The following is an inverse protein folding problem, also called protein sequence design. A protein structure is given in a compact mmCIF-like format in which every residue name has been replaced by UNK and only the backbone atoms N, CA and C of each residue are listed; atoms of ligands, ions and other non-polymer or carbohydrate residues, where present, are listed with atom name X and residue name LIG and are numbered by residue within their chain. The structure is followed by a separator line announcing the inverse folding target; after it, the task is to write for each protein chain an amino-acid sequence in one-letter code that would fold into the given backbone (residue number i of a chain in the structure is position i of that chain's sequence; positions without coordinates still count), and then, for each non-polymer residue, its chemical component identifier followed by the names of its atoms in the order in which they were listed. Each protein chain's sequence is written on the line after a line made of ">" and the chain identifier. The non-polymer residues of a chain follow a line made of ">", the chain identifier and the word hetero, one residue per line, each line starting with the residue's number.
data_IF_685938991784
#
_entry.id   IF_685938991784
#
_cell.length_a   1.000
_cell.length_b   1.000
_cell.length_c   1.000
_cell.angle_alpha   90.00
_cell.angle_beta   90.00
_cell.angle_gamma   90.00
#
_symmetry.space_group_name_H-M   'P 1'
#
loop_
_entity.id
_entity.type
_entity.pdbx_description
1 polymer ?
#
# COMPACT_ATOMS: atom_id res chain seq x y z
N UNK A 1 2.50 34.88 48.85
CA UNK A 1 1.92 33.45 48.93
C UNK A 1 1.15 33.19 47.53
N UNK A 2 1.50 32.71 46.43
CA UNK A 2 1.00 32.25 44.82
C UNK A 2 0.32 30.64 45.22
N UNK A 3 -0.64 30.39 45.28
CA UNK A 3 -1.15 29.20 45.20
C UNK A 3 -0.79 28.66 43.84
N UNK A 4 -0.31 27.01 43.79
CA UNK A 4 -0.02 26.84 42.60
C UNK A 4 -1.32 25.52 42.19
N UNK A 5 -1.90 25.68 41.25
CA UNK A 5 -3.05 25.19 40.86
C UNK A 5 -2.21 23.72 40.10
N UNK A 6 -2.77 22.70 40.23
CA UNK A 6 -2.36 21.26 39.78
C UNK A 6 -3.05 21.07 38.55
N UNK A 7 -2.90 20.97 37.34
CA UNK A 7 -2.90 20.69 36.39
C UNK A 7 -3.61 19.28 36.37
N UNK A 8 -4.78 19.22 36.42
CA UNK A 8 -5.16 17.77 36.13
C UNK A 8 -6.20 17.34 34.62
N UNK A 9 -5.11 16.87 33.78
CA UNK A 9 -5.12 16.23 32.28
C UNK A 9 -5.33 14.67 32.50
N UNK A 10 -6.24 14.00 33.00
CA UNK A 10 -7.18 12.65 33.08
C UNK A 10 -7.02 12.08 31.78
N UNK A 11 -7.11 13.18 30.57
CA UNK A 11 -7.04 12.55 29.08
C UNK A 11 -5.82 12.02 28.65
N UNK A 12 -4.72 12.54 28.75
CA UNK A 12 -3.49 12.32 28.65
C UNK A 12 -3.03 10.66 29.42
N UNK A 13 -3.27 10.69 30.96
CA UNK A 13 -3.09 9.37 31.31
C UNK A 13 -3.85 8.27 30.75
N UNK A 14 -5.09 8.65 30.12
CA UNK A 14 -5.72 6.94 29.49
C UNK A 14 -4.94 7.02 28.47
N UNK A 15 -4.42 7.93 27.35
CA UNK A 15 -3.96 7.50 26.47
C UNK A 15 -2.61 7.24 26.65
N UNK A 16 -1.98 7.43 27.63
CA UNK A 16 -1.31 6.96 27.88
C UNK A 16 -0.90 5.58 28.38
N UNK A 17 -1.94 5.06 28.91
CA UNK A 17 -2.25 3.40 29.98
C UNK A 17 -2.66 2.80 28.04
N UNK A 18 -3.35 3.29 27.25
CA UNK A 18 -4.06 2.39 25.94
C UNK A 18 -2.98 2.33 25.08
N UNK A 19 -1.84 3.14 25.13
CA UNK A 19 -0.74 3.09 24.08
C UNK A 19 0.30 2.21 25.17
N UNK A 20 0.24 1.86 26.25
CA UNK A 20 1.21 1.07 26.90
C UNK A 20 0.36 -0.58 26.84
N UNK A 21 -0.74 -1.17 26.79
CA UNK A 21 -0.98 -1.97 26.35
C UNK A 21 -1.05 -2.20 24.88
N UNK A 22 -0.97 -1.72 24.01
CA UNK A 22 -0.47 -2.03 23.00
C UNK A 22 0.68 -2.37 22.23
N UNK A 23 1.52 -1.54 23.24
CA UNK A 23 3.05 -1.82 23.40
C UNK A 23 3.05 -3.61 23.31
N UNK A 24 2.55 -4.11 24.27
CA UNK A 24 2.98 -5.24 24.62
C UNK A 24 2.49 -6.62 23.93
N UNK A 25 1.27 -6.31 23.01
CA UNK A 25 0.60 -6.93 21.91
C UNK A 25 1.47 -6.90 20.83
N UNK A 26 1.86 -5.93 20.40
CA UNK A 26 3.36 -5.72 19.37
C UNK A 26 4.68 -6.93 19.48
N UNK A 27 4.64 -6.41 21.17
CA UNK A 27 6.17 -6.74 21.95
C UNK A 27 5.96 -8.36 21.60
N UNK A 28 5.16 -9.45 21.76
CA UNK A 28 4.89 -10.92 21.24
C UNK A 28 5.05 -11.19 19.70
N UNK A 29 4.91 -10.47 18.87
CA UNK A 29 4.25 -10.39 17.55
C UNK A 29 6.05 -10.24 16.67
N UNK A 30 6.91 -9.36 17.19
CA UNK A 30 7.93 -9.08 16.74
C UNK A 30 9.05 -9.80 17.37
N UNK A 31 8.97 -10.62 18.31
CA UNK A 31 10.35 -11.59 18.86
C UNK A 31 9.97 -12.74 18.04
N UNK A 32 9.22 -13.04 17.04
CA UNK A 32 9.19 -14.71 16.26
C UNK A 32 9.79 -13.83 14.99
N UNK A 33 10.44 -12.78 14.63
CA UNK A 33 11.01 -12.34 13.54
C UNK A 33 13.11 -12.25 13.58
N UNK A 34 13.27 -12.13 15.47
CA UNK A 34 14.72 -12.27 15.55
C UNK A 34 15.28 -13.59 16.12
N UNK A 35 14.82 -14.67 16.01
CA UNK A 35 15.75 -15.75 16.84
C UNK A 35 15.51 -16.40 15.39
N UNK A 36 17.18 -16.82 15.71
CA UNK A 36 18.16 -17.60 14.69
C UNK A 36 18.42 -17.75 13.54
N UNK A 37 19.15 -17.36 12.41
CA UNK A 37 19.71 -17.88 11.48
C UNK A 37 20.37 -19.73 12.13
N UNK A 38 19.42 -20.60 11.93
CA UNK A 38 20.21 -21.98 12.51
C UNK A 38 19.08 -22.90 11.35
N UNK A 39 19.88 -23.73 10.23
CA UNK A 39 19.80 -23.93 9.50
C UNK A 39 18.71 -24.90 9.07
N UNK A 40 17.80 -24.55 8.22
CA UNK A 40 16.25 -24.91 8.11
C UNK A 40 16.31 -25.96 7.68
N UNK A 41 17.26 -27.34 7.79
CA UNK A 41 17.20 -28.76 8.19
C UNK A 41 16.67 -29.12 9.22
N UNK A 42 16.97 -28.44 10.35
CA UNK A 42 16.95 -29.05 11.60
C UNK A 42 15.43 -29.01 12.34
N UNK A 43 14.79 -27.63 12.01
CA UNK A 43 13.44 -27.50 12.08
C UNK A 43 12.61 -28.55 11.46
N UNK A 44 12.61 -29.05 10.53
CA UNK A 44 12.33 -30.49 9.75
C UNK A 44 12.03 -31.77 10.74
N UNK A 45 13.31 -31.61 11.39
CA UNK A 45 12.84 -32.57 12.45
C UNK A 45 12.90 -32.89 13.86
N UNK A 46 12.68 -31.45 14.80
CA UNK A 46 12.17 -31.95 15.81
C UNK A 46 10.50 -31.29 15.98
N UNK A 47 9.71 -32.06 15.99
CA UNK A 47 8.16 -31.75 16.56
C UNK A 47 7.55 -31.20 15.22
N UNK A 48 6.61 -32.26 14.21
CA UNK A 48 5.65 -31.82 13.57
C UNK A 48 4.32 -30.85 14.66
N UNK A 49 5.11 -29.42 15.04
CA UNK A 49 3.56 -28.78 15.24
C UNK A 49 2.97 -28.68 14.28
N UNK A 50 2.05 -29.42 14.43
CA UNK A 50 0.67 -29.38 13.94
C UNK A 50 -0.26 -28.24 13.72
N UNK A 51 0.44 -27.51 12.71
CA UNK A 51 -0.62 -26.42 12.11
C UNK A 51 -1.68 -26.85 12.17
N UNK A 52 -2.78 -25.98 13.16
CA UNK A 52 -4.19 -26.54 12.83
C UNK A 52 -4.95 -26.36 11.50
N UNK A 53 -5.87 -26.33 12.05
CA UNK A 53 -6.46 -26.40 10.28
C UNK A 53 -6.09 -24.70 9.67
N UNK A 54 -4.93 -24.67 8.60
CA UNK A 54 -4.57 -23.46 8.32
C UNK A 54 -5.99 -23.32 7.27
N UNK A 55 -6.99 -22.61 7.38
CA UNK A 55 -7.77 -21.93 6.23
C UNK A 55 -6.65 -20.63 5.35
N UNK A 56 -6.53 -21.43 4.32
CA UNK A 56 -5.67 -20.79 3.28
C UNK A 56 -6.38 -19.32 2.67
N UNK A 57 -7.92 -19.20 2.81
CA UNK A 57 -8.63 -18.06 2.26
C UNK A 57 -8.37 -17.04 3.52
N UNK A 58 -8.68 -17.64 4.71
CA UNK A 58 -8.11 -16.13 5.83
C UNK A 58 -6.44 -15.26 5.41
N UNK A 59 -5.74 -16.68 4.91
CA UNK A 59 -4.27 -16.20 4.91
C UNK A 59 -4.46 -14.69 3.90
N UNK A 60 -5.03 -15.72 2.35
CA UNK A 60 -5.55 -14.79 1.65
C UNK A 60 -5.70 -13.34 1.48
N UNK A 61 -6.92 -13.41 2.58
CA UNK A 61 -7.80 -12.43 3.10
C UNK A 61 -6.62 -11.40 4.34
N UNK A 62 -6.05 -11.48 4.91
CA UNK A 62 -5.20 -11.03 5.48
C UNK A 62 -4.09 -10.29 4.60
N UNK A 63 -3.27 -10.83 3.68
CA UNK A 63 -2.63 -10.70 2.80
C UNK A 63 -3.07 -9.45 1.86
N UNK A 64 -4.58 -9.64 1.53
CA UNK A 64 -5.25 -8.59 0.06
C UNK A 64 -5.41 -7.67 0.97
N UNK A 65 -5.84 -7.52 2.04
CA UNK A 65 -6.17 -6.46 3.20
C UNK A 65 -5.24 -5.59 3.12
N UNK A 66 -4.24 -6.36 3.48
CA UNK A 66 -2.69 -5.66 4.00
C UNK A 66 -2.30 -4.83 2.34
N UNK A 67 -2.22 -5.30 1.52
CA UNK A 67 -1.48 -4.62 0.31
C UNK A 67 -2.76 -3.68 -0.09
N UNK A 68 -4.37 -4.17 -0.09
CA UNK A 68 -4.67 -2.70 -0.40
C UNK A 68 -4.83 -1.31 0.86
N UNK A 69 -4.63 -2.02 2.06
CA UNK A 69 -4.64 -0.59 2.89
C UNK A 69 -3.49 0.05 2.37
N UNK A 70 -1.56 -0.69 1.91
CA UNK A 70 -0.74 0.50 1.73
C UNK A 70 -0.66 1.03 0.24
N UNK A 71 -1.32 -0.06 -0.79
CA UNK A 71 -1.17 0.54 -1.94
C UNK A 71 -2.92 1.21 -2.35
N UNK A 72 -3.78 1.40 -1.44
CA UNK A 72 -5.03 2.24 -1.90
C UNK A 72 -4.97 3.48 -1.87
N UNK A 73 -3.85 4.16 -0.79
CA UNK A 73 -3.68 5.82 -0.99
C UNK A 73 -3.13 6.18 -2.33
N UNK A 74 -2.09 5.06 -2.60
CA UNK A 74 -1.52 5.60 -4.17
C UNK A 74 -2.16 5.14 -5.26
N UNK A 75 -2.93 4.41 -5.59
CA UNK A 75 -3.91 3.79 -6.24
C UNK A 75 -5.30 5.26 -6.62
N UNK A 76 -4.84 5.79 -5.80
CA UNK A 76 -6.43 6.76 -6.04
C UNK A 76 -5.24 8.26 -6.44
N UNK A 77 -4.20 8.25 -6.04
CA UNK A 77 -3.44 9.37 -6.64
C UNK A 77 -3.39 9.55 -8.42
N UNK A 78 -3.57 11.14 -9.24
CA UNK A 78 -3.37 10.80 -10.93
C UNK A 78 -2.14 10.84 -10.80
N UNK A 79 -1.80 10.21 -11.53
CA UNK A 79 -0.35 10.06 -12.55
C UNK A 79 -0.07 10.95 -13.02
N UNK A 80 -0.57 11.94 -13.55
CA UNK A 80 0.26 12.62 -13.89
C UNK A 80 -0.93 14.12 -13.12
N UNK A 81 -0.01 15.15 -12.21
CA UNK A 81 -0.49 16.09 -11.55
C UNK A 81 -0.70 17.40 -12.67
N UNK A 82 0.03 17.66 -13.74
CA UNK A 82 -0.35 18.32 -14.76
C UNK A 82 -0.83 18.30 -15.66
N UNK A 83 -1.68 17.43 -15.77
CA UNK A 83 -2.73 17.10 -16.87
C UNK A 83 -3.59 17.97 -16.81
N UNK A 84 -3.99 18.56 -18.45
CA UNK A 84 -4.93 19.78 -18.71
C UNK A 84 -4.44 20.79 -18.47
N UNK A 85 -3.22 21.09 -18.12
CA UNK A 85 -2.36 22.20 -17.78
C UNK A 85 -1.46 22.59 -19.11
N UNK A 86 -1.22 23.89 -19.43
CA UNK A 86 -0.48 24.34 -20.48
C UNK A 86 1.20 23.79 -20.26
N UNK A 87 1.65 23.53 -19.28
CA UNK A 87 3.12 22.88 -19.15
C UNK A 87 3.07 21.48 -18.50
N UNK A 88 1.75 20.19 -19.22
CA UNK A 88 1.85 19.31 -18.83
C UNK A 88 2.61 18.26 -20.14
N UNK A 89 3.87 17.77 -19.72
CA UNK A 89 5.08 16.99 -20.34
C UNK A 89 4.94 15.88 -21.18
N UNK A 90 3.17 15.71 -20.55
CA UNK A 90 3.28 14.12 -21.87
C UNK A 90 2.16 14.91 -23.08
N UNK A 91 1.79 16.06 -22.82
CA UNK A 91 0.87 16.92 -24.24
C UNK A 91 2.19 17.23 -25.20
N UNK A 92 3.59 16.87 -24.93
CA UNK A 92 4.66 17.32 -25.79
C UNK A 92 4.83 16.44 -26.64
N UNK A 93 3.85 16.03 -27.27
CA UNK A 93 3.74 14.67 -28.30
C UNK A 93 4.34 15.07 -29.95
N UNK A 94 4.51 14.00 -30.54
CA UNK A 94 5.09 13.98 -31.95
C UNK A 94 4.12 13.53 -32.92
N UNK A 95 3.51 13.87 -34.31
CA UNK A 95 2.76 13.57 -35.00
C UNK A 95 3.53 12.70 -36.26
N UNK A 96 3.21 11.60 -37.15
CA UNK A 96 3.39 12.16 -38.47
C UNK A 96 2.10 11.11 -38.93
N UNK A 97 2.43 11.19 -40.55
CA UNK A 97 1.01 10.98 -41.23
C UNK A 97 1.76 10.49 -42.52
N UNK A 98 1.59 9.49 -43.05
CA UNK A 98 2.05 8.98 -44.10
C UNK A 98 0.91 8.92 -45.09
N UNK A 99 0.90 9.47 -45.88
CA UNK A 99 -0.14 9.60 -47.04
C UNK A 99 -1.59 10.26 -46.31
N UNK A 100 -2.54 8.77 -46.91
CA UNK A 100 -3.77 9.09 -46.27
C UNK A 100 -4.21 8.23 -45.38
N UNK A 101 -3.37 7.48 -45.00
CA UNK A 101 -3.75 6.82 -43.48
C UNK A 101 -3.88 7.60 -42.41
N UNK A 102 -4.61 6.93 -40.99
CA UNK A 102 -4.69 7.73 -39.85
C UNK A 102 -3.11 8.50 -39.20
N UNK A 103 -3.06 9.55 -39.12
CA UNK A 103 -2.16 10.45 -38.37
C UNK A 103 -1.35 9.41 -37.08
N UNK A 104 -0.56 8.92 -36.84
CA UNK A 104 -0.19 8.35 -35.89
C UNK A 104 0.85 9.53 -34.57
N UNK A 105 0.35 9.83 -33.29
CA UNK A 105 0.81 10.47 -32.50
C UNK A 105 1.21 9.54 -31.23
N UNK A 106 2.78 10.54 -30.48
CA UNK A 106 3.04 9.25 -29.58
C UNK A 106 2.63 9.47 -28.28
N UNK A 107 0.59 10.75 -28.27
CA UNK A 107 0.07 10.81 -27.41
C UNK A 107 -0.97 9.61 -27.15
N UNK A 108 -0.95 8.65 -28.75
CA UNK A 108 -1.54 7.60 -28.28
C UNK A 108 -1.32 6.64 -27.45
N UNK A 109 0.40 6.64 -26.72
CA UNK A 109 1.45 6.07 -25.69
C UNK A 109 1.29 6.61 -24.39
N UNK A 110 1.42 7.86 -24.66
CA UNK A 110 1.09 8.19 -23.55
C UNK A 110 -0.17 8.36 -22.75
N UNK A 111 -1.22 9.08 -23.94
CA UNK A 111 -2.82 9.06 -23.39
C UNK A 111 -3.21 8.27 -22.11
N UNK A 112 -2.84 6.99 -21.79
CA UNK A 112 -3.44 6.11 -20.86
C UNK A 112 -3.05 6.71 -19.34
N UNK A 113 -1.62 7.22 -19.35
CA UNK A 113 -1.01 7.94 -18.00
C UNK A 113 -1.34 9.08 -18.08
N UNK A 114 -1.37 10.09 -19.19
CA UNK A 114 -1.94 11.59 -19.13
C UNK A 114 -2.91 12.04 -18.76
N UNK A 115 -3.74 11.30 -19.01
CA UNK A 115 -5.01 11.45 -19.12
C UNK A 115 -5.82 10.93 -17.56
N UNK A 116 -4.99 9.87 -17.17
CA UNK A 116 -5.45 8.98 -16.24
C UNK A 116 -6.05 9.53 -15.01
N UNK A 117 -7.48 9.54 -13.88
CA UNK A 117 -7.95 10.12 -13.31
C UNK A 117 -7.15 9.48 -11.70
N UNK A 118 -6.59 8.37 -11.74
CA UNK A 118 -5.97 7.46 -10.64
C UNK A 118 -4.70 6.93 -11.44
N UNK A 119 -3.88 6.24 -10.58
CA UNK A 119 -2.81 5.51 -10.81
C UNK A 119 -3.42 3.91 -11.13
N UNK A 120 -4.78 3.62 -10.20
CA UNK A 120 -5.95 2.53 -10.35
C UNK A 120 -6.62 2.49 -11.70
N UNK A 121 -6.72 3.83 -12.28
CA UNK A 121 -7.29 3.68 -13.88
C UNK A 121 -6.52 3.56 -15.00
N UNK A 122 -4.98 2.85 -14.77
CA UNK A 122 -4.49 3.08 -16.06
C UNK A 122 -4.49 1.39 -16.16
N UNK A 123 -5.21 1.61 -17.53
CA UNK A 123 -5.16 -0.25 -18.09
C UNK A 123 -4.69 -1.26 -17.48
N UNK A 124 -3.21 -1.42 -17.42
CA UNK A 124 -2.52 -2.02 -17.14
C UNK A 124 -2.49 -2.59 -15.43
N UNK A 125 -2.57 -1.82 -14.99
CA UNK A 125 -2.39 -1.48 -13.40
C UNK A 125 -3.88 -1.47 -12.66
N UNK A 126 -5.01 -1.37 -13.15
CA UNK A 126 -6.33 -0.91 -12.78
C UNK A 126 -6.65 -2.66 -12.92
N UNK A 127 -6.39 -3.50 -13.84
CA UNK A 127 -6.16 -5.03 -14.01
C UNK A 127 -5.65 -5.95 -13.03
N UNK A 128 -4.11 -5.54 -12.61
CA UNK A 128 -3.31 -5.72 -11.33
C UNK A 128 -4.05 -5.88 -10.08
N UNK A 129 -4.60 -4.32 -9.74
CA UNK A 129 -4.95 -4.10 -8.22
C UNK A 129 -6.67 -4.49 -8.42
N UNK A 130 -7.27 -4.49 -9.11
CA UNK A 130 -8.22 -5.42 -9.27
C UNK A 130 -8.63 -7.09 -8.99
N UNK A 131 -7.11 -7.31 -9.02
CA UNK A 131 -7.15 -9.03 -9.06
C UNK A 131 -6.94 -8.84 -7.11
N UNK A 132 -6.25 -8.00 -6.70
CA UNK A 132 -5.79 -7.42 -5.10
C UNK A 132 -6.75 -7.06 -4.31
N UNK A 133 -7.73 -6.87 -4.59
CA UNK A 133 -9.78 -6.78 -4.11
C UNK A 133 -9.60 -5.13 -3.67
N UNK A 134 -9.54 -4.41 -4.99
CA UNK A 134 -9.97 -3.13 -5.09
C UNK A 134 -10.65 -2.23 -4.21
#
# INVERSE_FOLDING_TARGET
>A
MARHTPSQHPTAQRALVALATAGVALGAGAASAAADTSPVVDVMRTRPTSLGKIDPAAGLGTLTGTVGYVTGPVAGLKPNPLAGTGVDPLDNGVATQLADFQPLASQALTGPVAEAQSIGSVPVVGQVTGLLGG
#
